data_IF_146745556857
#
_entry.id   IF_146745556857
#
_cell.length_a   1.000
_cell.length_b   1.000
_cell.length_c   1.000
_cell.angle_alpha   90.00
_cell.angle_beta   90.00
_cell.angle_gamma   90.00
#
_symmetry.space_group_name_H-M   'P 1'
#
loop_
_entity.id
_entity.type
_entity.pdbx_description
1 polymer ?
#
# COMPACT_ATOMS: atom_id res chain seq x y z
N UNK A 1 1.62 -16.53 2.93
CA UNK A 1 1.13 -15.45 2.73
C UNK A 1 1.93 -13.94 2.67
N UNK A 2 2.05 -13.60 3.48
CA UNK A 2 3.36 -12.42 3.46
C UNK A 2 3.94 -11.61 2.35
N UNK A 3 3.76 -12.93 1.30
CA UNK A 3 4.54 -12.55 -0.23
C UNK A 3 3.30 -12.21 -1.04
N UNK A 4 2.02 -13.11 -0.85
CA UNK A 4 0.54 -12.77 -1.42
C UNK A 4 0.48 -11.31 -1.56
N UNK A 5 0.64 -10.73 0.02
CA UNK A 5 0.14 -9.20 0.41
C UNK A 5 1.39 -8.69 -0.17
N UNK A 6 2.14 -8.83 0.00
CA UNK A 6 3.36 -8.09 -1.22
C UNK A 6 3.25 -7.82 -2.56
N UNK A 7 2.64 -8.65 -3.26
CA UNK A 7 2.07 -8.65 -4.56
C UNK A 7 0.99 -7.57 -4.82
N UNK A 8 -0.13 -8.17 -3.92
CA UNK A 8 -1.39 -6.93 -3.96
C UNK A 8 -1.35 -5.84 -3.99
N UNK A 9 -0.58 -5.36 -2.78
CA UNK A 9 0.54 -4.24 -2.34
C UNK A 9 0.89 -3.39 -3.63
N UNK A 10 2.10 -4.51 -4.09
CA UNK A 10 2.32 -3.90 -4.92
C UNK A 10 1.80 -3.84 -6.52
N UNK A 11 0.87 -4.59 -7.06
CA UNK A 11 -0.14 -4.20 -8.06
C UNK A 11 -0.93 -2.75 -7.71
N UNK A 12 -1.28 -2.45 -6.71
CA UNK A 12 -2.80 -1.14 -5.85
C UNK A 12 -1.37 0.15 -6.30
N UNK A 13 -0.14 -0.13 -5.91
CA UNK A 13 1.23 1.15 -5.68
C UNK A 13 1.80 1.52 -7.21
N UNK A 14 1.87 0.20 -7.67
CA UNK A 14 2.41 0.01 -9.46
C UNK A 14 1.34 0.86 -10.31
N UNK A 15 -0.15 1.12 -10.29
CA UNK A 15 -1.21 1.79 -10.42
C UNK A 15 -1.08 3.60 -10.05
N UNK A 16 -0.10 3.71 -9.06
CA UNK A 16 -0.09 5.35 -9.43
C UNK A 16 1.39 5.37 -9.03
N UNK A 17 1.97 5.01 -9.98
CA UNK A 17 3.76 4.68 -10.24
C UNK A 17 4.73 4.71 -9.11
N UNK A 18 3.90 3.82 -8.47
CA UNK A 18 5.19 3.84 -7.07
C UNK A 18 5.01 2.04 -6.80
N UNK A 19 6.37 1.92 -6.54
CA UNK A 19 7.26 0.58 -6.13
C UNK A 19 6.44 0.45 -4.79
N UNK A 20 6.76 -1.07 -4.40
CA UNK A 20 6.49 -1.33 -2.90
C UNK A 20 7.06 -0.78 -2.11
N UNK A 21 8.56 -0.47 -2.24
CA UNK A 21 9.58 -0.57 -1.44
C UNK A 21 9.74 1.30 -0.85
N UNK A 22 9.15 2.03 -2.14
CA UNK A 22 8.83 3.34 -2.12
C UNK A 22 7.61 3.49 -1.35
N UNK A 23 6.55 2.81 -1.20
CA UNK A 23 5.65 2.96 -0.66
C UNK A 23 5.43 2.76 0.85
N UNK A 24 6.38 1.41 1.49
CA UNK A 24 6.71 1.20 2.21
C UNK A 24 7.30 2.38 3.27
N UNK A 25 8.22 2.40 2.67
CA UNK A 25 9.39 3.52 3.04
C UNK A 25 9.28 4.44 2.99
N UNK A 26 7.57 5.67 2.39
CA UNK A 26 7.38 6.51 2.88
C UNK A 26 5.98 6.02 3.78
N UNK A 27 4.97 5.00 3.91
CA UNK A 27 3.98 4.60 4.99
C UNK A 27 5.08 4.63 6.43
N UNK A 28 6.20 3.94 6.74
CA UNK A 28 7.20 3.78 7.53
C UNK A 28 7.67 5.77 7.93
N UNK A 29 7.73 6.32 6.96
CA UNK A 29 8.46 7.88 7.19
C UNK A 29 7.19 8.87 7.80
N UNK A 30 5.93 8.40 7.59
CA UNK A 30 4.94 9.23 7.78
C UNK A 30 4.34 8.66 9.14
N UNK A 31 4.49 7.73 9.72
CA UNK A 31 4.36 6.78 10.89
C UNK A 31 3.09 6.24 11.19
N UNK A 32 2.48 5.56 9.48
CA UNK A 32 1.65 4.99 9.56
C UNK A 32 1.87 3.47 9.89
N UNK A 33 1.17 3.53 11.16
CA UNK A 33 1.70 1.56 11.42
C UNK A 33 0.69 1.36 11.19
N UNK A 34 0.41 1.07 9.84
CA UNK A 34 -0.84 0.25 9.24
C UNK A 34 0.24 -1.35 8.69
N UNK A 35 -0.63 -2.68 9.04
CA UNK A 35 -0.21 -3.88 8.94
C UNK A 35 -0.06 -4.22 7.41
N UNK A 36 0.61 -4.60 7.23
CA UNK A 36 0.41 -5.40 5.39
C UNK A 36 -0.61 -6.25 5.14
N UNK A 37 -1.35 -7.11 6.35
CA UNK A 37 -2.68 -7.48 5.86
C UNK A 37 -3.44 -6.58 5.51
N UNK A 38 -3.62 -5.11 6.00
CA UNK A 38 -4.43 -4.72 6.00
C UNK A 38 -4.51 -3.31 4.70
N UNK A 39 -3.23 -3.30 3.99
CA UNK A 39 -3.16 -2.78 2.95
C UNK A 39 -3.34 -3.64 2.17
N UNK A 40 -2.97 -4.55 1.69
CA UNK A 40 -3.33 -5.89 1.11
C UNK A 40 -4.84 -6.18 0.71
N UNK A 41 -6.00 -6.26 1.88
CA UNK A 41 -6.99 -6.09 1.68
C UNK A 41 -7.98 -5.04 1.18
N UNK A 42 -7.19 -3.95 1.81
CA UNK A 42 -7.50 -2.87 0.97
C UNK A 42 -7.50 -2.63 -0.51
N UNK A 43 -6.09 -2.73 -1.09
CA UNK A 43 -5.44 -2.85 -2.23
C UNK A 43 -6.03 -3.77 -3.21
N UNK A 44 -7.34 -4.42 -2.72
CA UNK A 44 -8.04 -5.50 -3.77
C UNK A 44 -9.30 -5.19 -3.09
N UNK A 45 -9.93 -5.27 -2.41
CA UNK A 45 -11.26 -5.07 -1.86
C UNK A 45 -12.00 -2.90 -1.96
N UNK A 46 -10.82 -2.51 -1.40
CA UNK A 46 -11.37 -1.33 -1.48
C UNK A 46 -10.08 -0.01 -2.36
N UNK A 47 -10.00 0.07 -3.74
CA UNK A 47 -9.20 0.65 -4.30
C UNK A 47 -9.08 2.12 -3.89
N UNK A 48 -10.18 2.65 -3.81
CA UNK A 48 -10.40 3.71 -3.23
C UNK A 48 -9.42 4.78 -1.96
N UNK A 49 -9.83 3.99 -0.64
CA UNK A 49 -9.01 3.75 0.14
C UNK A 49 -8.23 3.69 -0.04
N UNK A 50 -7.61 2.71 -0.63
CA UNK A 50 -6.02 2.52 -0.36
C UNK A 50 -5.49 3.73 -1.15
N UNK A 51 -5.72 4.40 -2.64
CA UNK A 51 -5.58 5.63 -3.26
C UNK A 51 -5.62 6.70 -2.14
N UNK A 52 -6.25 6.72 -1.49
CA UNK A 52 -6.40 7.63 0.06
C UNK A 52 -5.27 8.04 0.50
N UNK A 53 -4.94 6.73 1.15
CA UNK A 53 -3.75 6.11 1.56
C UNK A 53 -2.63 6.52 0.98
N UNK A 54 -2.27 6.05 -0.20
CA UNK A 54 -1.32 6.40 -1.20
C UNK A 54 -1.18 7.62 -1.51
N UNK A 55 -2.24 8.51 -1.56
CA UNK A 55 -2.09 10.08 -1.60
C UNK A 55 -1.79 11.07 -0.69
N UNK A 56 -2.12 10.65 0.77
CA UNK A 56 -1.67 10.75 2.06
C UNK A 56 -0.17 10.92 2.81
N UNK A 57 0.73 9.42 1.80
CA UNK A 57 1.70 9.50 2.19
C UNK A 57 2.80 10.02 0.70
N UNK A 58 2.19 10.51 -0.45
CA UNK A 58 3.04 11.11 -1.46
C UNK A 58 3.58 12.27 -1.14
#
# INVERSE_FOLDING_TARGET
FRSLWIQRINAGARLEGMSYSQFMGKVKKHNIELNRKVLADLAMNHPEAFKAVLNQVK
#
